data_IF_122546246999
#
_entry.id   IF_122546246999
#
_cell.length_a   1.000
_cell.length_b   1.000
_cell.length_c   1.000
_cell.angle_alpha   90.00
_cell.angle_beta   90.00
_cell.angle_gamma   90.00
#
_symmetry.space_group_name_H-M   'P 1'
#
loop_
_entity.id
_entity.type
_entity.pdbx_description
1 polymer ?
#
# COMPACT_ATOMS: atom_id res chain seq x y z
N UNK A 1 -19.06 22.68 -4.18
CA UNK A 1 -20.36 22.36 -4.04
C UNK A 1 -21.05 22.97 -3.55
N UNK A 2 -22.23 22.77 -3.18
CA UNK A 2 -23.77 23.67 -2.28
C UNK A 2 -24.47 24.10 -3.01
N UNK A 3 -25.62 24.62 -2.04
CA UNK A 3 -26.62 24.99 -2.43
C UNK A 3 -26.37 26.51 -1.88
N UNK A 4 -26.56 27.15 -3.10
CA UNK A 4 -26.91 28.81 -2.80
C UNK A 4 -28.38 29.92 -3.48
N UNK A 5 -28.71 30.61 -2.71
CA UNK A 5 -29.57 31.36 -3.16
C UNK A 5 -29.46 32.88 -3.80
N UNK A 6 -29.42 32.78 -5.23
CA UNK A 6 -29.44 34.24 -5.64
C UNK A 6 -30.47 35.19 -5.45
N UNK A 7 -30.01 36.10 -4.80
CA UNK A 7 -31.02 37.51 -4.40
C UNK A 7 -30.61 38.99 -5.48
N UNK A 8 -32.21 38.94 -6.15
CA UNK A 8 -31.73 40.37 -7.24
C UNK A 8 -32.47 41.22 -6.31
N UNK A 9 -31.42 42.45 -6.60
CA UNK A 9 -32.15 44.06 -5.98
C UNK A 9 -32.40 44.84 -7.29
N UNK A 10 -33.17 45.59 -7.06
CA UNK A 10 -33.55 46.55 -7.84
C UNK A 10 -32.60 47.60 -8.03
N UNK A 11 -31.65 48.03 -8.93
CA UNK A 11 -30.79 48.78 -9.30
C UNK A 11 -31.17 50.47 -8.73
N UNK A 12 -32.36 50.86 -9.14
CA UNK A 12 -33.53 51.83 -9.27
C UNK A 12 -34.86 51.97 -8.50
N UNK A 13 -34.72 51.14 -7.09
CA UNK A 13 -36.48 51.39 -6.77
C UNK A 13 -37.08 52.67 -6.42
N UNK A 14 -37.24 53.90 -6.96
CA UNK A 14 -37.83 54.98 -6.96
C UNK A 14 -38.44 54.99 -8.58
N UNK A 15 -37.89 54.09 -9.64
CA UNK A 15 -38.54 53.98 -10.46
C UNK A 15 -39.16 52.39 -11.15
N UNK A 16 -38.77 51.45 -10.14
CA UNK A 16 -39.06 50.01 -10.17
C UNK A 16 -39.56 49.78 -8.86
N UNK A 17 -40.47 48.46 -9.56
CA UNK A 17 -40.90 47.57 -8.22
C UNK A 17 -41.08 46.14 -8.25
N UNK A 18 -40.64 45.59 -7.57
CA UNK A 18 -41.25 44.14 -7.88
C UNK A 18 -42.80 43.76 -7.51
N UNK A 19 -42.74 43.10 -8.19
CA UNK A 19 -44.71 42.27 -8.54
C UNK A 19 -44.65 42.14 -7.31
N UNK A 20 -45.83 42.05 -6.30
CA UNK A 20 -46.78 42.16 -5.26
C UNK A 20 -45.53 42.04 -3.88
N UNK A 21 -45.60 43.40 -3.81
CA UNK A 21 -44.45 44.47 -2.70
C UNK A 21 -43.28 44.00 -2.01
N UNK A 22 -42.30 42.78 -2.68
CA UNK A 22 -41.59 41.98 -2.50
C UNK A 22 -40.05 43.11 -2.45
N UNK A 23 -39.40 43.28 -1.39
CA UNK A 23 -38.11 44.01 -1.49
C UNK A 23 -37.21 43.42 -2.40
N UNK A 24 -37.42 42.57 -2.47
CA UNK A 24 -36.06 41.40 -2.75
C UNK A 24 -36.98 39.84 -3.49
N UNK A 25 -36.13 39.75 -4.66
CA UNK A 25 -36.87 38.25 -4.79
C UNK A 25 -35.77 37.35 -4.93
N UNK A 26 -35.85 36.33 -4.48
CA UNK A 26 -34.86 34.76 -3.86
C UNK A 26 -35.26 34.27 -5.58
N UNK A 27 -33.99 34.48 -6.26
CA UNK A 27 -34.37 33.25 -7.44
C UNK A 27 -34.19 32.45 -7.70
N UNK A 28 -34.27 31.19 -7.12
CA UNK A 28 -34.11 30.03 -7.34
C UNK A 28 -32.95 29.33 -6.67
N UNK A 29 -33.22 28.01 -5.76
CA UNK A 29 -32.21 27.88 -5.39
C UNK A 29 -31.05 27.27 -6.17
N UNK A 30 -29.76 27.35 -6.14
CA UNK A 30 -28.87 27.02 -7.56
C UNK A 30 -28.02 26.14 -6.87
N UNK A 31 -27.86 25.05 -7.13
CA UNK A 31 -26.82 23.92 -6.33
C UNK A 31 -25.96 23.65 -7.68
N UNK A 32 -24.28 24.07 -7.27
CA UNK A 32 -23.22 23.32 -7.84
C UNK A 32 -23.05 21.66 -7.08
N UNK A 33 -23.06 20.62 -8.04
CA UNK A 33 -22.89 19.53 -7.46
C UNK A 33 -21.34 18.95 -7.34
N UNK A 34 -20.83 17.53 -6.71
CA UNK A 34 -19.60 18.06 -6.81
C UNK A 34 -19.25 16.98 -8.17
N UNK A 35 -17.70 17.39 -8.41
CA UNK A 35 -17.35 17.14 -9.72
C UNK A 35 -17.10 15.72 -9.72
N UNK A 36 -16.50 14.75 -10.30
CA UNK A 36 -16.41 13.73 -10.40
C UNK A 36 -14.95 13.77 -11.05
N UNK A 37 -14.18 12.72 -10.98
CA UNK A 37 -12.88 12.85 -10.82
C UNK A 37 -12.57 11.40 -12.15
N UNK A 38 -11.49 11.82 -13.21
CA UNK A 38 -11.14 10.82 -13.60
C UNK A 38 -9.78 9.89 -13.40
N UNK A 39 -9.85 8.96 -13.57
CA UNK A 39 -8.60 8.02 -12.99
C UNK A 39 -7.72 7.26 -14.21
N UNK A 40 -6.77 7.51 -14.29
CA UNK A 40 -6.10 7.62 -15.99
C UNK A 40 -4.79 6.67 -15.46
N UNK A 41 -4.37 5.73 -16.34
CA UNK A 41 -2.71 5.15 -16.00
C UNK A 41 -3.15 3.53 -15.81
N UNK A 42 -1.77 3.22 -15.62
CA UNK A 42 -2.29 1.80 -14.82
C UNK A 42 -0.57 1.45 -13.90
N UNK A 43 -1.34 0.88 -13.10
CA UNK A 43 -0.64 0.46 -11.64
C UNK A 43 1.16 0.04 -12.24
N UNK A 44 1.55 0.45 -11.31
CA UNK A 44 3.07 -0.85 -11.62
C UNK A 44 2.65 -1.94 -11.13
N UNK A 45 2.71 -2.99 -11.78
CA UNK A 45 2.19 -4.51 -11.08
C UNK A 45 3.31 -5.05 -10.02
N UNK A 46 4.60 -5.02 -10.50
CA UNK A 46 5.25 -5.01 -9.52
C UNK A 46 5.55 -4.34 -7.93
N UNK A 47 5.36 -2.89 -8.30
CA UNK A 47 5.03 -2.20 -6.96
C UNK A 47 3.54 -2.67 -6.15
N UNK A 48 2.56 -3.17 -6.71
CA UNK A 48 1.54 -4.12 -6.28
C UNK A 48 1.86 -5.27 -5.74
N UNK A 49 3.10 -5.93 -5.41
CA UNK A 49 3.32 -7.41 -5.06
C UNK A 49 4.38 -6.50 -3.66
N UNK A 50 3.50 -7.59 -2.80
CA UNK A 50 4.20 -7.54 -1.48
C UNK A 50 5.36 -8.86 -1.27
N UNK A 51 6.08 -8.96 -0.70
CA UNK A 51 7.07 -10.01 -0.19
C UNK A 51 6.19 -11.22 0.90
N UNK A 52 6.39 -12.12 1.36
CA UNK A 52 5.50 -12.85 2.40
C UNK A 52 6.30 -12.30 3.81
N UNK A 53 5.76 -11.98 4.58
CA UNK A 53 6.14 -11.07 5.44
C UNK A 53 6.00 -9.23 5.93
N UNK A 54 5.90 -8.81 4.83
CA UNK A 54 5.44 -7.50 4.63
C UNK A 54 3.40 -7.87 4.84
N UNK A 55 3.37 -6.40 5.57
CA UNK A 55 1.85 -6.14 5.60
C UNK A 55 1.35 -4.89 5.44
N UNK A 56 0.13 -4.72 5.45
CA UNK A 56 -0.45 -3.20 4.98
C UNK A 56 -0.87 -2.08 5.42
N UNK A 57 -0.27 -1.09 5.67
CA UNK A 57 -1.03 0.13 6.42
C UNK A 57 -1.80 0.99 5.90
N UNK A 58 -3.08 1.51 6.41
CA UNK A 58 -3.80 2.64 6.35
C UNK A 58 -3.57 3.95 6.33
N UNK A 59 -2.28 4.16 7.32
CA UNK A 59 -1.35 4.91 7.53
C UNK A 59 -0.35 6.51 6.25
N UNK A 60 -0.48 7.28 6.14
CA UNK A 60 -0.12 7.95 5.46
C UNK A 60 1.88 8.38 5.83
N UNK A 61 2.46 7.75 6.30
CA UNK A 61 3.71 7.98 6.70
C UNK A 61 4.28 6.26 6.08
N UNK A 62 5.34 6.38 5.61
CA UNK A 62 5.94 5.49 5.39
C UNK A 62 7.28 4.89 6.43
N UNK A 63 8.11 3.68 6.31
CA UNK A 63 9.02 3.51 7.23
C UNK A 63 10.25 4.35 6.56
N UNK A 64 11.04 4.38 7.71
CA UNK A 64 12.33 4.90 6.94
C UNK A 64 13.37 4.07 6.36
N UNK A 65 13.20 2.75 5.98
CA UNK A 65 14.21 2.01 5.36
C UNK A 65 14.01 2.35 4.16
N UNK A 66 14.61 2.50 3.23
CA UNK A 66 15.06 2.97 1.93
C UNK A 66 14.69 1.48 0.96
N UNK A 67 14.59 0.72 1.45
CA UNK A 67 14.64 -0.37 0.25
C UNK A 67 13.66 -1.15 0.92
N UNK A 68 12.53 -1.04 -0.31
CA UNK A 68 10.79 -1.49 -0.10
C UNK A 68 11.09 -2.52 0.07
N UNK A 69 11.74 -3.81 -0.71
CA UNK A 69 12.12 -5.41 -0.22
C UNK A 69 12.51 -5.89 1.23
N UNK A 70 12.50 -4.74 1.82
CA UNK A 70 13.20 -4.89 3.41
C UNK A 70 11.89 -4.63 4.38
N UNK A 71 10.93 -3.60 4.15
CA UNK A 71 10.22 -2.54 4.63
C UNK A 71 9.79 -4.08 5.46
N UNK A 72 8.80 -3.66 6.41
CA UNK A 72 8.02 -4.85 7.69
C UNK A 72 6.55 -4.20 6.78
N UNK A 73 6.13 -2.97 6.47
CA UNK A 73 4.75 -2.26 6.65
C UNK A 73 4.86 -1.35 5.17
N UNK A 74 3.59 -1.09 4.11
CA UNK A 74 3.93 -0.79 3.41
C UNK A 74 2.78 0.19 3.25
N UNK A 75 2.67 1.53 2.94
CA UNK A 75 1.71 1.89 2.67
C UNK A 75 1.05 2.47 1.49
N UNK A 76 -0.24 2.97 0.96
CA UNK A 76 -0.46 3.07 -0.29
C UNK A 76 0.63 3.83 -1.79
N UNK A 77 1.37 4.89 -0.76
CA UNK A 77 2.67 5.76 -1.58
C UNK A 77 3.62 4.62 -2.18
N UNK A 78 3.77 3.59 -0.94
CA UNK A 78 4.66 2.90 -1.41
C UNK A 78 4.61 2.07 -2.53
N UNK A 79 3.32 1.65 -2.75
CA UNK A 79 2.97 0.96 -3.77
C UNK A 79 2.10 1.59 -5.29
N UNK A 80 1.53 2.41 -4.91
CA UNK A 80 0.68 2.67 -6.13
C UNK A 80 1.24 4.17 -6.65
N UNK A 81 1.10 3.44 -8.20
CA UNK A 81 2.19 4.43 -9.11
C UNK A 81 1.88 4.16 -10.50
N UNK A 82 2.25 5.67 -11.64
CA UNK A 82 1.23 5.65 -12.32
C UNK A 82 -0.19 5.57 -12.85
N UNK A 83 -0.22 6.16 -11.89
CA UNK A 83 -2.20 6.13 -11.87
C UNK A 83 -2.06 8.05 -11.53
N UNK A 84 -2.75 8.62 -12.45
CA UNK A 84 -3.49 9.76 -12.18
C UNK A 84 -4.88 10.29 -12.38
N UNK A 85 -5.12 11.25 -11.80
CA UNK A 85 -6.23 11.88 -10.87
C UNK A 85 -6.46 13.30 -11.88
N UNK A 86 -7.16 13.46 -12.46
CA UNK A 86 -7.71 14.38 -13.08
C UNK A 86 -8.99 14.80 -12.24
N UNK A 87 -9.49 15.93 -12.31
CA UNK A 87 -10.46 16.67 -12.38
C UNK A 87 -11.24 17.86 -13.08
N UNK A 88 -12.02 17.55 -13.87
CA UNK A 88 -11.88 18.75 -15.21
C UNK A 88 -11.05 19.00 -16.03
N UNK A 89 -10.59 17.90 -16.21
CA UNK A 89 -9.65 17.74 -17.03
C UNK A 89 -8.07 17.95 -16.53
N UNK A 90 -7.79 18.92 -15.56
CA UNK A 90 -6.52 18.90 -14.20
C UNK A 90 -6.20 17.83 -14.26
N UNK A 91 -4.87 18.12 -13.92
CA UNK A 91 -4.28 16.63 -13.14
C UNK A 91 -3.87 17.20 -11.60
N UNK A 92 -4.61 16.52 -10.74
CA UNK A 92 -5.11 16.69 -9.66
C UNK A 92 -3.57 16.07 -8.44
N UNK A 93 -2.78 16.98 -8.11
CA UNK A 93 -1.49 16.77 -7.19
C UNK A 93 -2.42 15.83 -5.63
N UNK A 94 -2.24 14.74 -5.04
CA UNK A 94 -2.53 14.12 -3.99
C UNK A 94 -1.99 12.79 -3.73
N UNK A 95 -2.35 12.26 -2.69
CA UNK A 95 -1.99 11.20 -1.86
C UNK A 95 -2.87 9.54 -1.94
N UNK A 96 -2.52 8.37 -2.07
CA UNK A 96 -3.31 7.44 -2.11
C UNK A 96 -3.48 7.04 -0.69
N UNK A 97 -4.63 6.37 -0.13
CA UNK A 97 -4.52 5.89 1.10
C UNK A 97 -5.15 4.98 1.17
N UNK A 98 -4.33 3.44 1.76
CA UNK A 98 -5.52 2.42 1.79
C UNK A 98 -6.78 2.40 2.37
N UNK A 99 -7.97 1.76 2.27
CA UNK A 99 -8.77 1.48 2.70
C UNK A 99 -9.04 0.32 3.61
N UNK A 100 -8.63 0.08 4.26
CA UNK A 100 -8.17 -1.40 4.65
C UNK A 100 -9.35 -2.36 5.91
N UNK A 101 -10.04 -3.49 5.51
CA UNK A 101 -10.40 -3.98 6.76
C UNK A 101 -9.50 -4.70 7.47
N UNK A 102 -9.46 -5.11 9.04
CA UNK A 102 -8.73 -5.26 9.83
C UNK A 102 -7.77 -6.94 9.73
N UNK A 103 -8.64 -7.53 8.72
CA UNK A 103 -7.93 -8.83 8.52
C UNK A 103 -7.12 -8.49 7.27
N UNK A 104 -7.04 -7.21 6.69
CA UNK A 104 -6.05 -6.80 5.70
C UNK A 104 -4.68 -6.17 6.21
N UNK A 105 -5.03 -5.34 7.74
CA UNK A 105 -3.82 -5.37 7.97
C UNK A 105 -2.70 -6.26 8.79
N UNK A 106 -3.37 -7.28 8.52
CA UNK A 106 -2.62 -8.33 9.22
C UNK A 106 -1.54 -8.80 7.71
N UNK A 107 -0.77 -9.73 7.93
CA UNK A 107 -0.05 -10.23 7.12
C UNK A 107 -0.77 -10.94 6.29
N UNK A 108 -0.84 -10.79 5.11
CA UNK A 108 -1.37 -11.71 4.00
C UNK A 108 -0.90 -12.74 3.63
N UNK A 109 -1.68 -13.87 3.31
CA UNK A 109 -0.93 -14.90 2.87
C UNK A 109 -0.48 -14.81 1.41
N UNK A 110 0.14 -15.88 0.87
CA UNK A 110 0.87 -16.40 -0.44
C UNK A 110 -0.51 -17.24 -1.13
N UNK A 111 -1.03 -16.68 -1.76
CA UNK A 111 -2.31 -17.34 -2.66
C UNK A 111 -2.03 -17.22 -4.50
N UNK A 112 -2.49 -18.14 -5.15
CA UNK A 112 -2.68 -18.18 -6.30
C UNK A 112 -3.59 -17.33 -6.90
N UNK A 113 -4.41 -16.84 -6.09
CA UNK A 113 -5.64 -15.59 -6.61
C UNK A 113 -4.89 -13.94 -5.63
N UNK A 114 -4.73 -13.19 -6.35
CA UNK A 114 -4.60 -11.98 -5.89
C UNK A 114 -5.70 -10.84 -5.00
N UNK A 115 -5.24 -9.94 -4.03
CA UNK A 115 -6.40 -9.49 -3.36
C UNK A 115 -6.81 -8.73 -3.91
N UNK A 116 -7.92 -8.27 -3.41
CA UNK A 116 -8.87 -6.87 -4.36
C UNK A 116 -8.51 -5.97 -3.04
N UNK A 117 -8.05 -5.02 -2.97
CA UNK A 117 -8.21 -3.72 -2.23
C UNK A 117 -7.92 -2.43 -2.18
N UNK A 118 -9.02 -1.37 -1.93
CA UNK A 118 -9.79 -0.46 -1.76
C UNK A 118 -8.47 0.48 -1.83
N UNK A 119 -8.16 2.00 -2.07
CA UNK A 119 -7.71 3.07 -1.87
C UNK A 119 -8.52 4.33 -2.01
N UNK A 120 -8.63 5.02 -1.23
CA UNK A 120 -8.92 6.15 -1.05
C UNK A 120 -7.65 7.62 -2.16
N UNK A 121 -8.05 8.11 -3.12
CA UNK A 121 -7.13 9.31 -3.11
C UNK A 121 -7.58 10.76 -2.20
N UNK A 122 -6.84 11.29 -1.73
CA UNK A 122 -6.18 12.00 -0.67
C UNK A 122 -5.74 13.46 -1.62
N UNK A 123 -7.15 14.31 -2.12
CA UNK A 123 -6.01 15.47 -2.88
C UNK A 123 -5.49 16.29 -1.94
N UNK A 124 -4.40 17.09 -2.82
CA UNK A 124 -3.33 18.06 -2.02
C UNK A 124 -4.49 19.39 -1.56
N UNK A 125 -5.22 19.81 -2.04
CA UNK A 125 -5.75 20.83 -2.34
C UNK A 125 -7.43 20.51 -1.16
N UNK A 126 -7.39 21.41 -0.31
CA UNK A 126 -8.41 21.05 0.80
C UNK A 126 -9.66 21.86 -0.15
N UNK A 127 -9.69 22.57 -1.19
CA UNK A 127 -10.85 23.01 -2.00
C UNK A 127 -11.20 21.99 -3.18
N UNK A 128 -10.43 21.52 -3.60
CA UNK A 128 -10.94 19.87 -4.59
C UNK A 128 -11.16 18.79 -3.88
N UNK A 129 -10.68 18.94 -2.60
CA UNK A 129 -11.29 17.44 -1.50
C UNK A 129 -12.80 18.10 -1.52
N UNK A 130 -13.59 18.98 -0.91
CA UNK A 130 -14.87 19.31 -0.64
C UNK A 130 -15.53 19.63 -1.77
N UNK A 131 -14.49 19.89 -3.17
CA UNK A 131 -15.78 20.05 -4.05
C UNK A 131 -16.15 18.88 -5.13
N UNK A 132 -15.27 17.50 -4.80
CA UNK A 132 -15.28 16.62 -5.63
C UNK A 132 -16.06 15.18 -4.78
N UNK A 133 -16.32 14.27 -5.71
CA UNK A 133 -16.88 13.61 -4.97
C UNK A 133 -16.04 12.37 -4.79
N UNK A 134 -15.95 11.72 -3.63
CA UNK A 134 -14.92 10.52 -3.03
C UNK A 134 -14.37 9.98 -4.23
N UNK A 135 -12.57 9.63 -4.11
CA UNK A 135 -12.09 8.70 -5.29
C UNK A 135 -11.54 8.06 -4.81
N UNK A 136 -12.09 6.71 -5.19
CA UNK A 136 -11.62 5.35 -4.58
C UNK A 136 -11.78 4.26 -5.77
N UNK A 137 -11.17 3.71 -6.14
CA UNK A 137 -10.57 2.91 -6.77
C UNK A 137 -9.77 1.15 -5.97
N UNK A 138 -9.96 -0.01 -6.53
CA UNK A 138 -9.74 -1.50 -6.28
C UNK A 138 -8.41 -1.70 -7.34
N UNK A 139 -7.30 -1.71 -6.44
CA UNK A 139 -5.96 -1.83 -6.85
C UNK A 139 -5.81 -3.76 -6.73
N UNK A 140 -5.10 -4.50 -7.40
CA UNK A 140 -4.76 -5.96 -7.36
C UNK A 140 -3.47 -6.18 -7.05
N UNK A 141 -3.72 -6.43 -5.58
CA UNK A 141 -2.00 -7.17 -4.74
C UNK A 141 -2.04 -8.10 -4.94
N UNK A 142 -0.92 -8.75 -5.28
CA UNK A 142 -0.29 -10.00 -4.96
C UNK A 142 0.92 -10.00 -3.94
N UNK A 143 0.93 -11.17 -3.61
CA UNK A 143 1.49 -11.81 -2.29
C UNK A 143 2.84 -13.03 -3.10
N UNK A 144 4.14 -12.52 -3.25
CA UNK A 144 5.17 -13.39 -3.20
C UNK A 144 5.79 -14.22 -2.12
N UNK A 145 6.19 -15.30 -2.43
CA UNK A 145 7.18 -16.12 -1.74
C UNK A 145 8.76 -15.42 -1.35
N UNK A 146 8.30 -14.85 0.13
CA UNK A 146 9.71 -14.64 0.23
C UNK A 146 10.82 -15.74 0.26
N UNK A 147 12.18 -15.23 -0.28
CA UNK A 147 13.59 -15.95 -0.40
C UNK A 147 14.20 -15.60 1.17
N UNK A 148 14.30 -16.95 1.57
CA UNK A 148 15.11 -17.07 2.73
C UNK A 148 16.84 -16.73 3.03
N UNK A 149 16.64 -15.54 4.41
CA UNK A 149 18.30 -15.70 4.87
C UNK A 149 18.49 -16.52 5.42
N UNK A 150 19.80 -16.97 4.74
CA UNK A 150 20.42 -18.16 4.97
C UNK A 150 21.40 -17.41 6.03
N UNK A 151 21.94 -18.40 7.17
CA UNK A 151 23.08 -18.18 8.01
C UNK A 151 23.36 -19.41 8.34
N UNK A 152 25.06 -19.84 7.89
CA UNK A 152 25.88 -20.55 7.72
C UNK A 152 27.12 -20.31 9.56
N UNK A 153 26.97 -21.30 10.17
CA UNK A 153 28.13 -21.10 11.01
C UNK A 153 29.10 -21.57 10.26
N UNK A 154 30.44 -21.67 10.47
CA UNK A 154 32.01 -21.57 10.57
C UNK A 154 31.92 -22.81 11.01
N UNK A 155 32.64 -23.91 9.71
CA UNK A 155 33.20 -25.67 9.89
C UNK A 155 34.48 -25.39 10.27
N UNK A 156 34.97 -24.41 11.01
CA UNK A 156 36.50 -24.89 11.11
C UNK A 156 36.49 -25.86 12.14
N UNK A 157 37.07 -26.87 11.69
CA UNK A 157 37.63 -27.92 12.64
C UNK A 157 37.42 -29.55 12.52
N UNK A 158 36.52 -29.86 11.35
CA UNK A 158 36.46 -31.12 11.04
C UNK A 158 37.07 -31.39 9.91
N UNK A 159 37.99 -32.70 10.09
CA UNK A 159 39.15 -33.17 8.95
C UNK A 159 38.41 -33.97 8.35
N UNK A 160 38.36 -34.15 6.44
CA UNK A 160 37.93 -35.39 6.09
C UNK A 160 38.59 -36.08 6.28
N UNK A 161 38.26 -37.35 6.12
CA UNK A 161 39.11 -38.67 6.37
C UNK A 161 40.18 -38.49 7.82
N UNK A 162 39.81 -38.32 8.53
CA UNK A 162 40.59 -38.24 9.96
C UNK A 162 40.79 -39.28 10.71
N UNK A 163 42.11 -40.08 10.85
CA UNK A 163 42.09 -41.45 11.61
C UNK A 163 42.39 -40.74 12.86
N UNK A 164 41.60 -41.73 13.86
CA UNK A 164 41.92 -42.22 15.35
C UNK A 164 43.71 -42.72 15.37
N UNK A 165 43.86 -42.66 16.79
CA UNK A 165 45.05 -43.48 17.38
C UNK A 165 45.30 -45.17 16.96
N UNK A 166 44.03 -45.08 16.38
CA UNK A 166 44.55 -47.25 16.36
C UNK A 166 44.32 -47.07 14.53
N UNK A 167 44.25 -45.77 13.92
CA UNK A 167 44.60 -45.83 12.63
C UNK A 167 42.51 -45.80 11.74
N UNK A 168 41.67 -45.92 12.43
CA UNK A 168 40.40 -46.28 12.08
C UNK A 168 40.36 -44.93 10.98
N UNK A 169 39.12 -44.79 10.42
CA UNK A 169 38.58 -43.61 10.04
C UNK A 169 37.44 -42.91 10.92
N UNK A 170 37.87 -42.20 11.54
CA UNK A 170 36.88 -41.25 12.20
C UNK A 170 36.35 -40.40 11.58
N UNK A 171 34.99 -40.82 10.88
CA UNK A 171 33.99 -40.04 9.83
C UNK A 171 34.24 -38.21 9.87
N UNK A 172 34.05 -38.01 8.75
CA UNK A 172 33.96 -36.78 7.98
C UNK A 172 32.88 -36.64 7.57
N UNK A 173 31.43 -37.64 7.45
CA UNK A 173 30.79 -37.63 7.34
C UNK A 173 29.60 -36.46 7.82
N UNK A 174 29.23 -34.84 7.28
CA UNK A 174 28.16 -34.65 7.55
C UNK A 174 27.18 -35.27 7.76
N UNK A 175 26.50 -35.34 9.27
CA UNK A 175 25.25 -35.91 9.38
C UNK A 175 24.29 -34.67 8.96
N UNK A 176 22.95 -35.40 8.75
CA UNK A 176 22.11 -33.95 8.79
C UNK A 176 21.31 -33.34 9.95
N UNK A 177 21.91 -34.32 11.26
CA UNK A 177 21.96 -33.63 12.68
C UNK A 177 22.72 -32.49 12.35
N UNK A 178 24.07 -32.76 12.26
CA UNK A 178 25.20 -31.77 12.15
C UNK A 178 24.84 -30.44 11.28
N UNK A 179 24.20 -30.91 10.17
CA UNK A 179 23.96 -30.16 9.40
C UNK A 179 22.60 -28.88 9.93
N UNK A 180 21.69 -29.69 10.09
CA UNK A 180 20.67 -28.58 10.70
C UNK A 180 21.28 -28.10 11.70
N UNK A 181 22.21 -28.18 12.53
CA UNK A 181 22.77 -27.17 13.48
C UNK A 181 23.64 -26.23 13.32
N UNK A 182 23.66 -26.42 12.21
CA UNK A 182 24.84 -24.76 11.17
C UNK A 182 24.29 -24.46 10.51
N UNK A 183 22.75 -24.87 9.84
CA UNK A 183 22.71 -23.32 9.23
C UNK A 183 20.91 -23.36 9.73
N UNK A 184 21.07 -21.80 9.61
CA UNK A 184 19.58 -21.24 10.01
C UNK A 184 19.03 -20.26 8.70
N UNK A 185 17.58 -20.21 8.38
CA UNK A 185 17.27 -19.88 7.72
C UNK A 185 15.94 -18.90 8.60
N UNK A 186 15.81 -17.81 8.00
CA UNK A 186 14.86 -16.54 8.49
C UNK A 186 14.51 -16.15 7.33
N UNK A 187 13.06 -15.52 7.65
CA UNK A 187 12.16 -14.94 6.68
C UNK A 187 12.99 -13.18 7.24
N UNK A 188 13.52 -12.64 5.96
CA UNK A 188 13.91 -11.35 5.75
C UNK A 188 13.69 -10.34 6.19
N UNK A 189 11.79 -10.24 6.05
CA UNK A 189 11.72 -9.42 6.94
C UNK A 189 11.15 -8.98 8.38
N UNK A 190 10.75 -10.48 8.73
CA UNK A 190 10.20 -10.72 10.34
C UNK A 190 11.17 -11.16 11.00
N UNK A 191 12.42 -11.52 10.63
CA UNK A 191 13.47 -12.47 11.55
C UNK A 191 12.68 -13.46 11.94
N UNK A 192 11.76 -14.41 11.28
CA UNK A 192 11.15 -15.41 11.95
C UNK A 192 11.85 -16.71 11.73
N UNK A 193 12.34 -17.75 12.66
CA UNK A 193 13.15 -18.70 12.52
C UNK A 193 12.01 -20.08 11.29
N UNK A 194 12.82 -20.19 10.05
CA UNK A 194 11.96 -21.34 8.96
C UNK A 194 12.65 -22.23 9.65
N UNK A 195 11.67 -23.03 10.15
CA UNK A 195 11.60 -24.63 11.00
C UNK A 195 11.65 -25.49 9.36
N UNK A 196 12.54 -26.16 9.14
CA UNK A 196 12.96 -27.30 7.79
C UNK A 196 13.84 -28.33 8.61
N UNK A 197 14.22 -28.78 7.22
CA UNK A 197 15.62 -30.29 7.52
C UNK A 197 16.49 -29.86 6.15
N UNK A 198 17.28 -29.62 6.34
CA UNK A 198 18.40 -29.97 5.33
C UNK A 198 18.73 -31.40 5.47
N UNK A 199 19.10 -31.73 3.39
CA UNK A 199 19.77 -33.07 3.62
C UNK A 199 20.88 -32.75 2.67
N UNK A 200 22.27 -33.52 3.42
CA UNK A 200 23.27 -33.40 2.41
C UNK A 200 23.30 -34.75 1.11
#
# INVERSE_FOLDING_TARGET
AGEYNVTMELKNPALYRWPESEEKITILPYKIQKAKADITGTPDPEKLTLIYGQMLSDGLTSETEPDRAKKKTLIAKDMISGIKVKVAEMETAGEWQWKLEESEKKQLAVTENAYKLQAVFQPADESVAKNVEPIEEIFTVKVKKAVPALTCKDFSGKLFNSKDNEGNVVGSYLSNAEINGWVEAKNPITGETIVGTWKA
#
